data_IF_440135860406
#
_entry.id   IF_440135860406
#
_cell.length_a   1.000
_cell.length_b   1.000
_cell.length_c   1.000
_cell.angle_alpha   90.00
_cell.angle_beta   90.00
_cell.angle_gamma   90.00
#
_symmetry.space_group_name_H-M   'P 1'
#
loop_
_entity.id
_entity.type
_entity.pdbx_description
1 polymer ?
#
# COMPACT_ATOMS: atom_id res chain seq x y z
N UNK A 1 -3.55 -1.90 -17.26
CA UNK A 1 -3.95 -0.98 -16.73
C UNK A 1 -3.47 -1.69 -15.11
N UNK A 2 -2.54 -1.40 -14.42
CA UNK A 2 -1.87 -1.41 -13.10
C UNK A 2 -3.10 -1.95 -11.94
N UNK A 3 -3.52 -2.89 -11.93
CA UNK A 3 -4.57 -2.96 -10.60
C UNK A 3 -4.03 -2.14 -8.90
N UNK A 4 -4.72 -1.18 -8.67
CA UNK A 4 -4.11 -0.41 -7.29
C UNK A 4 -4.37 -1.37 -6.09
N UNK A 5 -3.11 -1.83 -5.71
CA UNK A 5 -2.86 -2.67 -4.48
C UNK A 5 -3.97 -2.44 -3.69
N UNK A 6 -5.23 -2.78 -2.98
CA UNK A 6 -5.77 -2.44 -1.35
C UNK A 6 -5.09 -2.45 -0.72
N UNK A 7 -5.36 -1.39 0.55
CA UNK A 7 -4.55 -0.81 1.73
C UNK A 7 -4.80 -2.47 2.55
N UNK A 8 -3.75 -2.76 2.91
CA UNK A 8 -3.63 -4.10 4.05
C UNK A 8 -4.79 -3.99 5.08
N UNK A 9 -4.80 -2.30 5.57
CA UNK A 9 -6.03 -1.95 6.72
C UNK A 9 -7.37 -2.37 6.00
N UNK A 10 -7.70 -2.23 4.87
CA UNK A 10 -8.72 -2.61 4.19
C UNK A 10 -9.28 -3.61 3.98
N UNK A 11 -8.31 -4.30 3.60
CA UNK A 11 -8.24 -6.14 3.60
C UNK A 11 -8.18 -6.47 4.69
N UNK A 12 -7.54 -6.29 5.86
CA UNK A 12 -7.95 -6.80 7.59
C UNK A 12 -9.72 -6.70 7.82
N UNK A 13 -10.14 -5.10 7.92
CA UNK A 13 -11.29 -5.38 7.81
C UNK A 13 -12.25 -6.24 7.14
N UNK A 14 -12.10 -6.45 5.82
CA UNK A 14 -12.76 -7.14 5.30
C UNK A 14 -12.84 -8.67 5.45
N UNK A 15 -11.54 -9.27 6.48
CA UNK A 15 -11.05 -10.46 6.38
C UNK A 15 -11.73 -10.69 7.71
N UNK A 16 -11.86 -9.62 8.71
CA UNK A 16 -12.71 -9.68 10.14
C UNK A 16 -14.54 -9.79 9.62
N UNK A 17 -14.72 -8.74 8.97
CA UNK A 17 -16.37 -9.14 8.76
C UNK A 17 -16.98 -10.87 7.85
N UNK A 18 -15.67 -11.27 6.87
CA UNK A 18 -15.94 -12.15 6.45
C UNK A 18 -16.05 -13.75 7.61
N UNK A 19 -15.35 -13.52 9.07
CA UNK A 19 -15.16 -14.21 10.03
C UNK A 19 -17.05 -14.16 10.50
N UNK A 20 -17.32 -13.00 10.87
CA UNK A 20 -18.48 -12.80 11.70
C UNK A 20 -19.82 -12.92 10.31
N UNK A 21 -19.60 -13.73 9.64
CA UNK A 21 -20.36 -14.08 9.00
C UNK A 21 -21.38 -13.38 8.15
N UNK A 22 -20.82 -12.01 7.65
CA UNK A 22 -21.30 -11.01 6.78
C UNK A 22 -21.21 -11.51 5.56
N UNK A 23 -22.74 -10.67 4.76
CA UNK A 23 -22.64 -11.51 2.74
C UNK A 23 -21.40 -10.51 2.40
N UNK A 24 -20.74 -10.36 1.18
CA UNK A 24 -20.39 -9.88 0.17
C UNK A 24 -20.95 -8.18 -0.05
N UNK A 25 -22.28 -8.65 -0.20
CA UNK A 25 -23.07 -7.47 -0.26
C UNK A 25 -22.94 -6.57 0.62
N UNK A 26 -23.38 -6.80 2.09
CA UNK A 26 -23.03 -6.39 3.72
C UNK A 26 -22.08 -5.87 3.63
N UNK A 27 -20.89 -6.46 3.14
CA UNK A 27 -19.53 -5.78 3.44
C UNK A 27 -18.60 -4.56 2.44
N UNK A 28 -19.55 -5.01 1.48
CA UNK A 28 -19.30 -3.49 0.14
C UNK A 28 -20.11 -2.59 1.16
N UNK A 29 -21.43 -2.33 1.44
CA UNK A 29 -21.98 -1.16 2.12
C UNK A 29 -21.33 -1.12 3.61
N UNK A 30 -20.97 -1.64 4.01
CA UNK A 30 -20.33 -1.52 5.29
C UNK A 30 -19.02 -0.12 4.93
N UNK A 31 -18.45 -1.23 4.02
CA UNK A 31 -16.68 -0.37 3.48
C UNK A 31 -17.04 0.93 3.15
N UNK A 32 -18.03 0.85 2.54
CA UNK A 32 -18.79 2.26 1.27
C UNK A 32 -18.76 3.38 2.42
N UNK A 33 -19.90 2.74 3.68
CA UNK A 33 -20.06 3.66 4.58
C UNK A 33 -18.61 4.30 5.87
N UNK A 34 -17.75 3.72 5.49
CA UNK A 34 -16.22 4.27 5.98
C UNK A 34 -15.96 4.90 5.32
N UNK A 35 -16.06 5.03 4.29
CA UNK A 35 -15.64 5.85 2.94
C UNK A 35 -14.76 5.40 1.87
N UNK A 36 -14.68 3.94 2.12
CA UNK A 36 -13.82 2.64 0.95
C UNK A 36 -14.60 1.80 -0.10
N UNK A 37 -14.31 2.66 -1.41
CA UNK A 37 -14.90 1.58 -2.92
C UNK A 37 -14.36 0.83 -2.85
N UNK A 38 -14.87 -0.37 -3.11
CA UNK A 38 -14.57 -1.91 -3.24
C UNK A 38 -15.15 -2.41 -3.84
N UNK A 39 -14.50 -3.20 -4.85
CA UNK A 39 -15.77 -3.95 -5.55
C UNK A 39 -15.94 -5.36 -5.03
N UNK A 40 -17.42 -6.09 -5.44
CA UNK A 40 -17.67 -7.25 -5.09
C UNK A 40 -16.39 -8.00 -5.32
N UNK A 41 -15.68 -7.90 -6.63
CA UNK A 41 -14.68 -8.83 -6.41
C UNK A 41 -13.59 -9.02 -6.08
N UNK A 42 -13.08 -7.74 -5.79
CA UNK A 42 -11.52 -7.63 -4.77
C UNK A 42 -11.93 -8.42 -3.47
N UNK A 43 -13.61 -8.31 -2.89
CA UNK A 43 -14.06 -9.13 -1.58
C UNK A 43 -13.72 -10.14 -2.14
N UNK A 44 -14.09 -11.08 -3.24
CA UNK A 44 -14.04 -11.99 -3.11
C UNK A 44 -12.71 -12.95 -3.36
N UNK A 45 -12.20 -12.14 -4.19
CA UNK A 45 -10.33 -11.94 -4.48
C UNK A 45 -9.51 -12.46 -2.44
N UNK A 46 -9.80 -11.00 -1.92
CA UNK A 46 -9.36 -11.32 -0.68
C UNK A 46 -9.63 -12.70 0.46
N UNK A 47 -11.05 -12.84 0.26
CA UNK A 47 -11.46 -14.26 0.58
C UNK A 47 -10.59 -15.54 0.13
N UNK A 48 -10.88 -15.43 -1.29
CA UNK A 48 -10.16 -16.54 -1.66
C UNK A 48 -8.42 -16.66 -1.54
N UNK A 49 -7.62 -15.82 -1.68
CA UNK A 49 -6.15 -15.15 -1.01
C UNK A 49 -6.33 -15.87 0.35
N UNK A 50 -6.84 -15.21 1.03
CA UNK A 50 -6.74 -16.07 2.15
C UNK A 50 -7.00 -17.34 2.58
N UNK A 51 -8.01 -17.87 2.17
CA UNK A 51 -8.31 -19.30 1.87
C UNK A 51 -7.36 -20.17 0.96
N UNK A 52 -6.06 -19.67 0.20
CA UNK A 52 -5.16 -20.40 -0.11
C UNK A 52 -4.10 -19.89 1.15
N UNK A 53 -3.82 -18.74 1.52
CA UNK A 53 -2.69 -19.28 2.86
C UNK A 53 -3.12 -19.84 3.97
N UNK A 54 -4.31 -20.01 4.38
CA UNK A 54 -4.56 -20.66 5.37
C UNK A 54 -4.63 -22.34 4.44
N UNK A 55 -5.30 -22.76 3.26
CA UNK A 55 -4.35 -24.15 2.76
C UNK A 55 -2.94 -24.43 2.95
N UNK A 56 -2.25 -23.31 2.61
CA UNK A 56 -0.35 -23.32 2.19
C UNK A 56 -0.07 -23.57 4.02
N UNK A 57 -0.37 -22.80 4.77
CA UNK A 57 -0.57 -23.08 6.24
C UNK A 57 -0.73 -24.61 6.64
N UNK A 58 -1.65 -24.96 6.44
CA UNK A 58 -2.33 -26.46 6.50
C UNK A 58 -1.42 -27.64 5.74
N UNK A 59 -0.97 -27.26 5.11
CA UNK A 59 -0.50 -28.04 3.86
C UNK A 59 1.31 -27.83 4.36
N UNK A 60 1.42 -27.01 5.54
CA UNK A 60 3.22 -27.13 5.60
C UNK A 60 4.13 -26.01 5.08
N UNK A 61 3.45 -25.91 3.83
CA UNK A 61 4.27 -24.62 3.28
C UNK A 61 4.44 -23.46 3.62
N UNK A 62 5.55 -23.44 4.04
CA UNK A 62 6.14 -21.68 4.69
C UNK A 62 5.89 -20.79 3.64
N UNK A 63 4.97 -19.59 3.75
CA UNK A 63 4.52 -18.56 3.00
C UNK A 63 6.13 -17.87 2.79
N UNK A 64 5.99 -17.35 1.39
CA UNK A 64 7.19 -16.55 0.65
C UNK A 64 7.39 -15.07 1.41
N UNK A 65 8.39 -15.19 1.86
CA UNK A 65 8.76 -13.69 2.86
C UNK A 65 9.84 -12.75 1.68
N UNK A 66 8.55 -11.54 1.03
CA UNK A 66 9.23 -11.12 0.01
C UNK A 66 9.78 -9.88 1.10
N UNK A 67 10.59 -9.99 0.17
CA UNK A 67 11.98 -8.88 0.24
C UNK A 67 11.63 -7.68 -0.55
N UNK A 68 10.51 -6.26 0.31
CA UNK A 68 11.23 -5.07 -0.46
C UNK A 68 12.76 -4.60 -1.03
N UNK A 69 12.81 -4.36 -2.20
CA UNK A 69 14.08 -3.25 -1.92
C UNK A 69 14.18 -1.76 -1.81
N UNK A 70 14.70 -1.23 -0.99
CA UNK A 70 14.52 0.44 -0.81
C UNK A 70 14.80 1.05 -1.62
N UNK A 71 13.56 1.99 -2.29
CA UNK A 71 13.53 2.56 -3.19
C UNK A 71 15.01 3.73 -3.54
N UNK A 72 15.87 3.71 -3.84
CA UNK A 72 17.18 4.88 -3.39
C UNK A 72 16.76 5.74 -4.09
N UNK A 73 16.85 7.03 -4.48
CA UNK A 73 17.27 8.51 -5.42
C UNK A 73 18.19 7.99 -6.28
N UNK A 74 17.59 7.97 -7.99
CA UNK A 74 18.59 8.29 -8.92
C UNK A 74 19.49 9.34 -8.73
N UNK A 75 20.98 9.30 -9.23
CA UNK A 75 21.80 10.48 -8.84
C UNK A 75 21.02 11.83 -9.85
N UNK A 76 20.57 11.46 -10.68
CA UNK A 76 20.09 12.29 -11.55
C UNK A 76 18.89 13.76 -10.60
N UNK A 77 17.94 12.34 -10.08
CA UNK A 77 17.03 13.33 -8.86
C UNK A 77 17.68 14.23 -8.23
N UNK A 78 18.95 13.58 -7.32
CA UNK A 78 19.77 14.40 -6.63
C UNK A 78 19.95 15.72 -6.97
N UNK A 79 20.46 15.27 -8.03
CA UNK A 79 21.42 16.28 -8.83
C UNK A 79 19.77 17.45 -9.56
N UNK A 80 18.81 17.16 -9.65
CA UNK A 80 17.60 17.61 -10.09
C UNK A 80 17.29 18.93 -8.87
N UNK A 81 16.84 18.45 -7.35
CA UNK A 81 16.93 18.25 -6.08
C UNK A 81 17.87 19.73 -5.89
N UNK A 82 19.14 19.74 -6.00
CA UNK A 82 20.54 20.37 -5.68
C UNK A 82 19.73 21.69 -6.74
N UNK A 83 19.82 21.63 -8.32
CA UNK A 83 19.68 22.69 -8.64
C UNK A 83 18.71 23.64 -8.11
N UNK A 84 17.18 23.01 -7.98
CA UNK A 84 16.24 23.57 -7.24
C UNK A 84 16.45 24.44 -6.29
N UNK A 85 17.00 24.01 -5.17
CA UNK A 85 17.39 24.21 -3.99
C UNK A 85 18.28 25.84 -4.59
N UNK A 86 19.61 25.75 -5.21
CA UNK A 86 20.25 26.84 -5.44
C UNK A 86 19.85 28.02 -6.21
N UNK A 87 18.57 27.59 -6.75
CA UNK A 87 17.69 28.79 -7.52
C UNK A 87 16.92 29.04 -6.72
N UNK A 88 16.38 28.69 -5.80
CA UNK A 88 15.68 29.42 -4.46
C UNK A 88 15.92 30.09 -3.88
N UNK A 89 17.16 29.42 -2.90
CA UNK A 89 18.28 30.07 -2.38
C UNK A 89 19.47 30.04 -2.90
N UNK A 90 20.04 30.70 -3.87
CA UNK A 90 21.91 30.45 -4.34
C UNK A 90 22.87 30.13 -2.78
N UNK A 91 23.76 29.56 -3.34
CA UNK A 91 24.41 29.17 -1.85
C UNK A 91 25.50 30.35 -1.54
N UNK A 92 25.58 31.86 -2.68
CA UNK A 92 25.95 32.82 -2.11
C UNK A 92 25.51 33.68 -0.96
N UNK A 93 23.89 33.37 -0.88
CA UNK A 93 22.96 34.13 0.21
C UNK A 93 22.80 33.17 1.45
N UNK A 94 22.92 31.79 1.17
CA UNK A 94 23.14 31.30 2.50
C UNK A 94 24.19 31.27 2.90
N UNK A 95 25.44 31.66 2.41
CA UNK A 95 27.28 31.98 3.01
C UNK A 95 26.82 32.97 3.45
N UNK A 96 26.33 34.47 2.55
CA UNK A 96 25.93 35.61 3.72
C UNK A 96 25.53 35.47 5.01
N UNK A 97 24.58 34.94 5.22
CA UNK A 97 23.50 34.58 6.32
C UNK A 97 24.11 33.87 7.40
N UNK A 98 25.33 33.32 7.14
CA UNK A 98 25.85 32.45 8.10
C UNK A 98 27.12 32.71 8.64
N UNK A 99 27.50 33.70 8.38
CA UNK A 99 28.74 34.79 8.75
C UNK A 99 28.27 35.65 9.80
#
# INVERSE_FOLDING_TARGET
>A
MVRQKISDSVEGVVVGLLKTQHTYRSIQHLLKAMGYSISLGSIKNIRDNNGHQCQNINAGLSIPKFRYRRNMATPNLIRKINRMIDRVNPTTQREISSM
#
